data_IF_633133828934
#
_entry.id   IF_633133828934
#
_cell.length_a   1.000
_cell.length_b   1.000
_cell.length_c   1.000
_cell.angle_alpha   90.00
_cell.angle_beta   90.00
_cell.angle_gamma   90.00
#
_symmetry.space_group_name_H-M   'P 1'
#
loop_
_entity.id
_entity.type
_entity.pdbx_description
1 polymer ?
#
# COMPACT_ATOMS: atom_id res chain seq x y z
N UNK A 1 -4.48 20.48 17.08
CA UNK A 1 -5.49 20.27 16.05
C UNK A 1 -7.25 20.87 16.59
N UNK A 2 -7.55 21.77 15.94
CA UNK A 2 -8.72 22.18 16.43
C UNK A 2 -10.02 21.49 15.36
N UNK A 3 -11.34 20.99 15.55
CA UNK A 3 -11.72 20.57 14.31
C UNK A 3 -13.24 20.77 14.72
N UNK A 4 -13.97 21.16 13.84
CA UNK A 4 -15.68 20.90 13.88
C UNK A 4 -16.17 20.08 12.78
N UNK A 5 -17.45 19.72 13.03
CA UNK A 5 -18.21 18.61 12.17
C UNK A 5 -19.63 19.00 12.84
N UNK A 6 -20.58 19.36 11.67
CA UNK A 6 -21.53 18.89 11.59
C UNK A 6 -22.31 17.43 11.06
N UNK A 7 -22.98 16.87 11.66
CA UNK A 7 -23.58 15.63 11.48
C UNK A 7 -25.30 15.47 11.68
N UNK A 8 -25.66 14.34 11.00
CA UNK A 8 -27.44 14.67 10.76
C UNK A 8 -27.87 13.03 11.22
N UNK A 9 -28.24 13.09 12.50
CA UNK A 9 -28.59 11.87 12.55
C UNK A 9 -30.57 11.43 12.09
N UNK A 10 -30.62 10.82 11.05
CA UNK A 10 -31.81 10.73 10.58
C UNK A 10 -32.88 9.28 11.71
N UNK A 11 -33.79 9.59 12.16
CA UNK A 11 -34.42 9.06 12.88
C UNK A 11 -35.45 8.26 12.39
N UNK A 12 -36.06 7.07 12.79
CA UNK A 12 -37.07 6.24 12.12
C UNK A 12 -38.71 7.20 12.36
N UNK A 13 -38.59 8.49 13.05
CA UNK A 13 -39.98 8.85 13.67
C UNK A 13 -39.72 10.20 13.85
N UNK A 14 -40.44 11.42 14.05
CA UNK A 14 -40.37 12.42 14.51
C UNK A 14 -40.05 12.40 16.31
N UNK A 15 -39.28 12.83 16.26
CA UNK A 15 -38.50 13.26 17.53
C UNK A 15 -38.71 14.59 18.34
N UNK A 16 -39.83 15.31 18.10
CA UNK A 16 -40.22 16.13 18.52
C UNK A 16 -40.98 16.49 19.86
N UNK A 17 -41.32 15.56 20.36
CA UNK A 17 -41.77 15.11 21.34
C UNK A 17 -41.13 14.84 22.51
N UNK A 18 -39.65 14.50 22.63
CA UNK A 18 -38.83 13.84 23.02
C UNK A 18 -37.58 14.60 23.13
N UNK A 19 -37.37 16.10 22.36
CA UNK A 19 -36.42 16.99 22.61
C UNK A 19 -35.81 17.19 23.72
N UNK A 20 -36.76 16.98 24.61
CA UNK A 20 -36.31 17.96 26.12
C UNK A 20 -34.98 16.93 26.55
N UNK A 21 -35.84 15.16 26.76
CA UNK A 21 -35.03 13.98 27.39
C UNK A 21 -33.27 14.18 26.41
N UNK A 22 -33.74 14.45 25.14
CA UNK A 22 -32.62 13.99 24.54
C UNK A 22 -31.47 15.03 24.67
N UNK A 23 -32.22 16.03 24.46
CA UNK A 23 -31.30 17.78 24.81
C UNK A 23 -30.35 17.24 26.47
N UNK A 24 -30.93 16.95 27.31
CA UNK A 24 -30.68 16.86 28.68
C UNK A 24 -29.59 15.41 28.60
N UNK A 25 -29.66 14.62 27.77
CA UNK A 25 -28.99 13.15 27.66
C UNK A 25 -27.82 13.28 26.74
N UNK A 26 -27.56 14.28 25.81
CA UNK A 26 -27.14 14.60 25.04
C UNK A 26 -25.73 15.68 25.63
N UNK A 27 -26.05 16.32 26.51
CA UNK A 27 -25.41 17.11 27.91
C UNK A 27 -24.97 16.34 28.29
N UNK A 28 -24.90 15.75 29.48
CA UNK A 28 -24.90 14.96 29.73
C UNK A 28 -23.75 14.00 29.35
N UNK A 29 -23.63 13.31 27.93
CA UNK A 29 -22.59 12.51 27.42
C UNK A 29 -21.52 13.57 26.96
N UNK A 30 -22.32 14.84 26.72
CA UNK A 30 -20.73 15.98 26.57
C UNK A 30 -19.92 15.99 27.33
N UNK A 31 -20.63 16.50 29.02
CA UNK A 31 -19.90 16.25 30.30
C UNK A 31 -18.67 15.00 30.32
N UNK A 32 -19.26 14.22 30.05
CA UNK A 32 -18.96 12.58 30.55
C UNK A 32 -17.61 12.71 29.90
N UNK A 33 -17.95 13.11 28.20
CA UNK A 33 -16.07 12.69 27.52
C UNK A 33 -15.64 13.57 27.69
N UNK A 34 -16.35 15.16 28.26
CA UNK A 34 -15.20 16.34 28.29
C UNK A 34 -14.14 15.76 29.37
N UNK A 35 -14.24 15.22 30.47
CA UNK A 35 -14.00 14.52 31.51
C UNK A 35 -13.46 13.43 31.40
N UNK A 36 -13.60 12.54 30.51
CA UNK A 36 -12.15 11.61 29.72
C UNK A 36 -11.42 11.72 28.92
N UNK A 37 -12.01 12.73 27.80
CA UNK A 37 -11.11 12.85 27.18
C UNK A 37 -10.02 14.61 27.42
N UNK A 38 -10.33 14.68 28.93
CA UNK A 38 -9.57 16.10 29.27
C UNK A 38 -9.46 17.54 28.85
N UNK A 39 -11.30 17.68 27.66
CA UNK A 39 -11.14 18.68 26.86
C UNK A 39 -11.80 19.43 26.64
N UNK A 40 -12.59 20.55 26.62
CA UNK A 40 -13.62 20.85 26.55
C UNK A 40 -14.29 20.66 25.16
N UNK A 41 -15.70 20.38 25.16
CA UNK A 41 -16.08 20.37 23.93
C UNK A 41 -17.69 20.99 23.98
N UNK A 42 -17.51 21.95 22.54
CA UNK A 42 -18.96 22.30 22.59
C UNK A 42 -20.06 21.58 21.38
N UNK A 43 -21.00 21.82 21.56
CA UNK A 43 -22.37 21.08 21.48
C UNK A 43 -23.07 22.08 20.78
N UNK A 44 -23.57 22.11 19.42
CA UNK A 44 -25.10 22.91 19.07
C UNK A 44 -26.25 21.75 18.82
N UNK A 45 -27.10 22.07 18.86
CA UNK A 45 -28.06 20.68 18.91
C UNK A 45 -29.36 21.47 18.22
N UNK A 46 -29.86 21.18 16.81
CA UNK A 46 -31.07 21.53 16.24
C UNK A 46 -31.72 20.75 16.10
N UNK A 47 -33.13 20.31 15.95
CA UNK A 47 -34.55 19.69 15.99
C UNK A 47 -34.97 19.48 15.05
N UNK A 48 -35.21 19.08 14.18
CA UNK A 48 -36.26 19.07 12.99
C UNK A 48 -37.09 17.85 12.38
N UNK A 49 -38.26 18.29 12.87
CA UNK A 49 -38.88 16.55 12.73
C UNK A 49 -38.16 15.77 12.84
N UNK A 50 -38.20 14.71 11.88
CA UNK A 50 -37.02 12.95 12.44
C UNK A 50 -35.70 13.19 12.50
N UNK A 51 -35.01 14.79 12.31
CA UNK A 51 -33.62 15.02 12.51
C UNK A 51 -33.09 15.16 13.24
N UNK A 52 -31.92 15.13 14.05
CA UNK A 52 -31.41 15.63 14.98
C UNK A 52 -29.98 15.81 13.88
N UNK A 53 -29.83 17.76 14.36
CA UNK A 53 -28.69 18.15 13.94
C UNK A 53 -27.53 18.06 15.16
N UNK A 54 -26.40 17.83 14.85
CA UNK A 54 -25.17 17.93 16.06
C UNK A 54 -24.23 18.89 15.24
N UNK A 55 -23.80 19.32 15.64
CA UNK A 55 -22.31 20.64 15.33
C UNK A 55 -21.75 20.23 16.44
N UNK A 56 -20.51 19.09 16.81
CA UNK A 56 -19.56 19.33 17.25
C UNK A 56 -17.92 19.85 17.20
N UNK A 57 -17.88 20.93 18.54
CA UNK A 57 -16.07 21.26 18.26
C UNK A 57 -14.88 20.79 18.82
N UNK A 58 -13.93 20.44 18.79
CA UNK A 58 -13.45 19.49 19.88
C UNK A 58 -11.98 20.91 19.83
N UNK A 59 -11.67 21.24 20.62
CA UNK A 59 -10.35 22.36 20.66
C UNK A 59 -9.00 21.05 20.24
N UNK A 60 -8.73 19.99 20.78
CA UNK A 60 -8.20 18.92 20.17
C UNK A 60 -8.75 17.46 19.66
N UNK A 61 -8.28 17.16 18.64
CA UNK A 61 -8.57 16.16 18.03
C UNK A 61 -9.65 15.58 17.10
N UNK A 62 -10.31 14.68 17.17
CA UNK A 62 -11.45 14.25 16.12
C UNK A 62 -12.73 13.99 16.62
N UNK A 63 -13.85 15.01 16.14
CA UNK A 63 -15.58 14.45 16.89
C UNK A 63 -15.90 13.53 16.55
N UNK A 64 -15.71 13.04 14.71
CA UNK A 64 -16.14 12.00 14.52
C UNK A 64 -15.70 10.43 15.52
N UNK A 65 -14.84 10.45 16.31
CA UNK A 65 -14.66 9.72 17.57
C UNK A 65 -15.71 9.00 18.13
N UNK A 66 -16.61 10.55 18.72
CA UNK A 66 -17.62 10.28 19.52
C UNK A 66 -18.97 10.29 18.92
N UNK A 67 -18.86 10.35 17.53
CA UNK A 67 -20.05 10.05 16.99
C UNK A 67 -20.88 8.93 17.42
N UNK A 68 -20.41 7.87 16.65
CA UNK A 68 -21.10 6.48 16.67
C UNK A 68 -21.41 6.40 18.21
N UNK A 69 -20.48 6.60 19.07
CA UNK A 69 -20.46 6.34 20.67
C UNK A 69 -21.56 6.88 21.25
N UNK A 70 -22.11 8.29 20.41
CA UNK A 70 -23.09 8.67 20.59
C UNK A 70 -24.65 8.06 20.03
N UNK A 71 -24.45 7.78 18.86
CA UNK A 71 -25.74 6.96 18.42
C UNK A 71 -26.06 5.37 19.13
N UNK A 72 -24.80 5.19 19.50
CA UNK A 72 -25.25 3.84 20.44
C UNK A 72 -25.79 4.16 21.85
N UNK A 73 -25.29 4.51 22.56
CA UNK A 73 -25.58 5.48 23.71
C UNK A 73 -26.99 6.27 23.42
N UNK A 74 -27.60 6.84 22.20
CA UNK A 74 -28.94 7.14 22.50
C UNK A 74 -29.67 6.17 21.58
N UNK A 75 -28.97 5.09 21.12
CA UNK A 75 -30.27 3.72 21.17
C UNK A 75 -30.27 3.17 22.07
N UNK A 76 -29.30 2.93 22.75
CA UNK A 76 -29.63 2.10 24.75
C UNK A 76 -30.62 2.66 25.60
N UNK A 77 -30.59 3.98 25.74
CA UNK A 77 -31.71 4.66 26.32
C UNK A 77 -32.77 4.88 26.09
N UNK A 78 -32.97 5.64 24.87
CA UNK A 78 -34.40 5.61 24.18
C UNK A 78 -34.71 4.75 23.18
N UNK A 79 -33.93 3.71 22.89
CA UNK A 79 -34.44 3.01 21.41
C UNK A 79 -35.81 1.97 22.13
N UNK A 80 -35.53 1.34 23.27
CA UNK A 80 -36.60 0.63 23.46
C UNK A 80 -37.68 1.59 24.32
N UNK A 81 -37.45 2.10 25.05
CA UNK A 81 -38.25 2.78 25.90
C UNK A 81 -39.45 4.02 24.97
N UNK A 82 -38.92 4.67 23.78
CA UNK A 82 -39.95 5.31 22.67
C UNK A 82 -39.68 4.81 21.01
N UNK A 83 -39.14 3.17 20.96
CA UNK A 83 -39.36 2.89 19.59
C UNK A 83 -38.78 3.47 18.49
N UNK A 84 -37.55 4.42 18.91
CA UNK A 84 -36.51 4.93 18.23
C UNK A 84 -35.25 4.29 17.35
N UNK A 85 -35.22 4.04 15.97
CA UNK A 85 -34.21 3.95 15.86
C UNK A 85 -33.74 5.24 15.10
N UNK A 86 -32.19 4.84 14.54
CA UNK A 86 -31.48 5.71 13.68
C UNK A 86 -30.66 5.38 11.98
N UNK A 87 -31.70 5.40 11.27
CA UNK A 87 -31.74 4.96 10.02
C UNK A 87 -30.36 5.30 9.62
N UNK A 88 -29.98 6.61 9.44
CA UNK A 88 -28.70 6.83 8.74
C UNK A 88 -27.97 7.99 9.88
N UNK A 89 -26.79 8.24 9.23
CA UNK A 89 -25.64 9.17 9.85
C UNK A 89 -25.40 9.61 8.97
N UNK A 90 -25.28 10.99 8.21
CA UNK A 90 -24.32 11.78 7.55
C UNK A 90 -23.70 12.75 8.07
N UNK A 91 -22.40 13.16 7.61
CA UNK A 91 -21.71 14.76 7.71
C UNK A 91 -21.39 15.58 7.05
N UNK A 92 -22.57 16.64 7.20
CA UNK A 92 -22.58 17.46 5.94
C UNK A 92 -21.53 18.56 5.91
N UNK A 93 -20.88 18.67 7.19
CA UNK A 93 -19.53 19.85 6.98
C UNK A 93 -18.82 19.03 8.30
N UNK A 94 -17.60 19.03 7.64
CA UNK A 94 -16.42 18.69 8.85
C UNK A 94 -15.03 19.46 8.03
N UNK A 95 -15.10 20.37 9.00
CA UNK A 95 -13.43 21.61 9.06
C UNK A 95 -12.67 20.46 9.75
N UNK A 96 -11.42 20.40 9.99
CA UNK A 96 -10.33 20.68 10.42
C UNK A 96 -9.11 21.80 10.22
N UNK A 97 -8.73 22.04 11.08
CA UNK A 97 -7.48 22.97 10.87
C UNK A 97 -6.21 22.34 12.26
N UNK A 98 -5.33 22.30 11.57
CA UNK A 98 -4.02 21.77 12.20
C UNK A 98 -2.73 22.40 11.81
N UNK A 99 -1.58 21.96 12.46
CA UNK A 99 -0.21 22.65 12.51
C UNK A 99 0.68 21.74 11.80
N UNK A 100 1.44 21.81 11.20
CA UNK A 100 2.29 21.15 10.06
C UNK A 100 3.31 21.56 10.56
N UNK A 101 4.14 20.46 11.00
CA UNK A 101 6.09 20.40 11.55
C UNK A 101 6.52 21.98 10.28
N UNK A 102 6.64 21.57 8.94
CA UNK A 102 7.17 22.46 7.99
C UNK A 102 6.04 22.91 7.41
N UNK A 103 6.64 24.50 6.27
CA UNK A 103 5.98 25.04 5.65
C UNK A 103 5.61 23.92 4.33
N UNK A 104 4.37 24.35 3.46
CA UNK A 104 4.42 23.22 2.23
C UNK A 104 5.26 24.43 0.74
N UNK A 105 6.41 24.55 0.44
CA UNK A 105 7.16 24.66 -0.73
C UNK A 105 6.43 24.48 -1.86
N UNK A 106 5.49 23.68 -2.33
CA UNK A 106 4.87 23.51 -3.67
C UNK A 106 3.20 23.24 -3.05
N UNK A 107 2.19 23.71 -4.15
CA UNK A 107 1.22 23.26 -3.72
C UNK A 107 0.77 21.33 -3.49
N UNK A 108 -0.36 21.18 -2.56
CA UNK A 108 -0.82 19.93 -2.21
C UNK A 108 -1.89 19.61 -2.92
N UNK A 109 -2.20 18.26 -3.22
CA UNK A 109 -3.40 18.12 -3.82
C UNK A 109 -3.77 16.43 -2.94
N UNK A 110 -5.01 15.98 -2.23
CA UNK A 110 -5.33 14.71 -2.02
C UNK A 110 -7.18 14.57 -2.35
N UNK A 111 -6.94 13.41 -2.43
CA UNK A 111 -8.35 12.90 -3.14
C UNK A 111 -9.31 12.95 -1.42
N UNK A 112 -10.61 13.32 -1.94
CA UNK A 112 -11.47 13.11 -1.34
C UNK A 112 -11.82 14.08 -0.07
N UNK A 113 -11.04 15.31 -0.52
CA UNK A 113 -11.24 16.90 0.09
C UNK A 113 -11.70 17.56 -0.90
N UNK A 114 -12.99 18.91 -0.33
CA UNK A 114 -13.50 19.52 -0.91
C UNK A 114 -12.96 20.77 -0.90
N UNK A 115 -11.75 20.95 0.04
CA UNK A 115 -10.91 21.83 0.42
C UNK A 115 -10.09 21.90 1.49
N UNK A 116 -8.56 22.34 0.48
CA UNK A 116 -7.40 22.32 1.53
C UNK A 116 -6.82 23.76 1.08
N UNK A 117 -6.54 24.09 2.13
CA UNK A 117 -5.87 25.55 2.12
C UNK A 117 -4.50 25.60 3.34
N UNK A 118 -3.21 25.84 2.93
CA UNK A 118 -1.83 25.83 3.37
C UNK A 118 -1.37 26.97 3.45
N UNK A 119 -1.37 27.59 4.83
CA UNK A 119 -1.21 28.99 4.85
C UNK A 119 0.27 28.89 5.80
N UNK A 120 1.25 29.16 5.62
CA UNK A 120 2.66 29.15 6.48
C UNK A 120 2.45 27.47 6.51
N UNK A 121 2.36 27.48 7.82
CA UNK A 121 1.98 25.88 8.42
C UNK A 121 1.09 25.66 9.13
N UNK A 122 -0.15 26.64 8.90
CA UNK A 122 -1.80 26.44 8.97
C UNK A 122 -2.22 25.70 7.93
N UNK A 123 -2.73 24.59 8.50
CA UNK A 123 -3.78 23.96 7.50
C UNK A 123 -4.69 23.65 7.83
N UNK A 124 -5.95 23.86 6.33
CA UNK A 124 -7.45 23.94 6.68
C UNK A 124 -7.91 22.62 5.74
N UNK A 125 -8.52 22.00 6.24
CA UNK A 125 -9.48 20.91 5.32
C UNK A 125 -10.71 20.91 5.90
N UNK A 126 -11.43 20.70 4.89
CA UNK A 126 -13.17 20.93 4.71
C UNK A 126 -13.66 19.63 3.54
N UNK A 127 -14.21 18.83 4.40
CA UNK A 127 -15.08 17.74 4.08
C UNK A 127 -16.85 18.39 3.70
N UNK A 128 -17.49 18.28 2.74
CA UNK A 128 -19.10 18.44 2.40
C UNK A 128 -19.21 17.29 2.21
N UNK A 129 -20.19 16.86 2.96
CA UNK A 129 -21.68 15.56 2.57
C UNK A 129 -21.15 14.21 1.92
N UNK A 130 -20.31 14.29 3.53
CA UNK A 130 -19.80 12.69 3.74
C UNK A 130 -20.88 11.41 3.98
N UNK A 131 -21.47 11.11 2.91
CA UNK A 131 -22.81 10.12 3.36
C UNK A 131 -22.73 8.97 3.17
N UNK A 132 -21.00 8.18 3.25
CA UNK A 132 -20.65 6.86 3.65
C UNK A 132 -19.91 6.77 5.34
N UNK A 133 -21.01 6.69 6.00
CA UNK A 133 -20.11 5.83 7.10
C UNK A 133 -19.12 5.18 7.03
N UNK A 134 -18.51 4.24 6.35
CA UNK A 134 -17.68 3.89 6.28
C UNK A 134 -15.88 4.59 5.91
N UNK A 135 -16.43 5.86 5.29
CA UNK A 135 -15.61 6.97 5.47
C UNK A 135 -14.86 7.49 6.90
N UNK A 136 -15.66 7.39 7.64
CA UNK A 136 -15.66 7.70 8.93
C UNK A 136 -14.91 6.47 9.38
N UNK A 137 -15.33 5.40 9.40
CA UNK A 137 -15.62 4.49 10.41
C UNK A 137 -13.90 3.91 10.38
N UNK A 138 -13.69 3.89 8.77
CA UNK A 138 -12.47 3.15 8.35
C UNK A 138 -11.08 4.45 8.86
N UNK A 139 -11.27 5.63 9.37
CA UNK A 139 -10.07 6.33 9.76
C UNK A 139 -9.70 7.37 8.25
N UNK A 140 -10.66 7.04 7.54
CA UNK A 140 -9.99 8.08 6.37
C UNK A 140 -9.60 9.27 6.32
N UNK A 141 -9.90 9.66 7.70
CA UNK A 141 -9.77 11.47 7.86
C UNK A 141 -8.26 11.36 8.07
N UNK A 142 -8.08 10.90 9.21
CA UNK A 142 -6.86 10.89 10.00
C UNK A 142 -5.56 9.93 8.73
N UNK A 143 -5.94 9.29 8.11
CA UNK A 143 -5.01 9.32 7.06
C UNK A 143 -4.87 10.24 5.95
N UNK A 144 -5.81 11.25 5.39
CA UNK A 144 -5.89 12.34 4.99
C UNK A 144 -4.86 12.85 5.49
N UNK A 145 -4.86 13.71 6.71
CA UNK A 145 -4.01 14.36 7.45
C UNK A 145 -2.50 14.01 7.67
N UNK A 146 -2.61 12.31 7.86
CA UNK A 146 -1.18 12.06 7.66
C UNK A 146 -0.84 12.09 6.24
N UNK A 147 -1.30 11.53 5.70
CA UNK A 147 -0.63 11.86 4.00
C UNK A 147 -0.42 13.21 3.46
N UNK A 148 -1.01 14.68 4.13
CA UNK A 148 -0.67 15.43 3.75
C UNK A 148 0.90 16.18 4.74
N UNK A 149 0.63 15.78 5.61
CA UNK A 149 2.30 15.78 6.56
C UNK A 149 3.06 15.06 5.64
N UNK A 150 3.07 14.08 5.27
CA UNK A 150 3.96 13.56 4.54
C UNK A 150 4.19 13.90 3.12
N UNK A 151 3.34 14.57 2.82
CA UNK A 151 3.64 15.31 1.45
C UNK A 151 4.33 16.32 1.27
N UNK A 152 4.30 17.12 2.70
CA UNK A 152 4.88 18.57 3.15
C UNK A 152 6.07 17.89 3.40
N UNK A 153 6.63 16.98 4.29
CA UNK A 153 7.53 15.86 4.42
C UNK A 153 8.32 16.11 3.47
N UNK A 154 8.23 15.35 2.56
CA UNK A 154 8.50 14.93 0.93
C UNK A 154 8.99 16.08 0.43
N UNK A 155 8.38 17.47 0.83
CA UNK A 155 9.07 18.63 -0.62
C UNK A 155 10.47 18.89 0.08
N UNK A 156 10.95 18.88 1.10
CA UNK A 156 12.18 19.29 1.99
C UNK A 156 12.97 17.97 1.48
N UNK A 157 12.41 16.70 1.03
CA UNK A 157 13.82 16.05 0.83
C UNK A 157 14.15 16.32 -0.64
N UNK A 158 15.26 16.92 -0.45
CA UNK A 158 15.99 17.43 -1.83
C UNK A 158 16.92 16.38 -2.07
N UNK A 159 16.46 15.66 -3.43
CA UNK A 159 16.67 14.58 -3.93
C UNK A 159 18.14 13.86 -4.33
N UNK A 160 18.06 12.33 -4.25
CA UNK A 160 19.09 11.81 -5.27
C UNK A 160 20.93 11.47 -4.36
N UNK A 161 20.68 11.79 -3.13
CA UNK A 161 21.70 11.33 -2.23
C UNK A 161 21.81 9.79 -1.88
N UNK A 162 21.89 8.78 -2.63
CA UNK A 162 22.10 7.67 -2.06
C UNK A 162 22.38 7.83 -0.40
N UNK A 163 21.79 7.78 0.76
CA UNK A 163 22.52 7.70 1.67
C UNK A 163 23.50 6.40 1.62
N UNK A 164 24.62 6.57 1.56
CA UNK A 164 25.63 5.20 1.17
C UNK A 164 26.96 5.37 2.15
N UNK A 165 27.00 4.34 3.10
CA UNK A 165 28.56 4.56 4.36
C UNK A 165 29.02 3.07 3.80
N UNK A 166 30.01 2.98 3.32
CA UNK A 166 30.96 1.91 3.08
C UNK A 166 31.74 0.96 4.30
N UNK A 167 30.66 0.16 4.74
CA UNK A 167 31.17 -0.90 5.92
C UNK A 167 32.06 -1.98 5.63
N UNK A 168 32.70 -2.32 4.68
CA UNK A 168 33.56 -3.33 4.40
C UNK A 168 33.97 -2.95 2.85
N UNK A 169 35.19 -3.27 2.78
CA UNK A 169 35.77 -3.31 1.36
C UNK A 169 36.97 -4.14 1.03
N UNK A 170 37.00 -5.11 -0.06
CA UNK A 170 38.11 -5.96 -0.27
C UNK A 170 39.39 -5.18 -0.46
N UNK A 171 40.68 -5.71 -0.70
CA UNK A 171 41.91 -4.67 -0.74
C UNK A 171 41.56 -4.75 -2.93
N UNK A 172 42.23 -3.88 -3.19
CA UNK A 172 42.40 -3.16 -4.92
C UNK A 172 42.48 -4.55 -5.18
N UNK A 173 41.88 -5.65 -6.24
CA UNK A 173 42.07 -6.16 -7.20
C UNK A 173 42.86 -5.81 -8.46
N UNK A 174 43.88 -6.66 -9.26
CA UNK A 174 44.43 -6.07 -10.05
C UNK A 174 43.65 -6.35 -11.36
N UNK A 175 42.53 -5.23 -12.00
CA UNK A 175 42.37 -5.08 -13.32
C UNK A 175 42.74 -5.95 -14.47
N UNK A 176 42.35 -6.93 -14.43
CA UNK A 176 42.65 -8.32 -15.79
C UNK A 176 41.61 -7.84 -17.50
N UNK A 177 40.76 -7.73 -16.76
CA UNK A 177 39.42 -7.25 -18.19
C UNK A 177 38.60 -6.34 -17.92
N UNK A 178 38.39 -5.46 -18.93
CA UNK A 178 38.34 -3.96 -19.36
C UNK A 178 37.38 -3.86 -20.07
N UNK A 179 37.09 -4.55 -21.34
CA UNK A 179 35.91 -4.92 -22.05
C UNK A 179 34.46 -5.10 -21.27
N UNK A 180 33.79 -4.39 -21.85
CA UNK A 180 32.13 -4.28 -21.54
C UNK A 180 31.53 -5.84 -21.79
N UNK A 181 30.99 -6.49 -20.61
CA UNK A 181 31.21 -7.90 -20.86
C UNK A 181 29.21 -7.90 -21.50
N UNK A 182 28.58 -7.42 -21.92
CA UNK A 182 27.20 -7.25 -22.48
C UNK A 182 27.49 -7.39 -23.70
N UNK A 183 28.53 -6.21 -24.10
CA UNK A 183 29.03 -6.19 -25.61
C UNK A 183 29.53 -7.50 -26.23
N UNK A 184 30.88 -8.40 -25.21
CA UNK A 184 31.34 -9.23 -25.42
C UNK A 184 30.60 -10.81 -26.05
N UNK A 185 29.33 -10.58 -24.93
CA UNK A 185 28.41 -11.98 -24.98
C UNK A 185 27.61 -11.49 -26.51
N UNK A 186 26.89 -10.50 -26.69
CA UNK A 186 26.49 -10.14 -27.98
C UNK A 186 27.26 -10.62 -28.70
N UNK A 187 28.73 -10.40 -29.20
CA UNK A 187 29.51 -10.27 -29.89
C UNK A 187 29.76 -11.88 -30.20
N UNK A 188 29.56 -12.78 -29.06
CA UNK A 188 29.84 -14.49 -28.83
C UNK A 188 28.59 -15.21 -28.90
N UNK A 189 27.31 -14.29 -29.17
CA UNK A 189 25.70 -14.61 -29.40
C UNK A 189 26.19 -15.97 -27.97
N UNK A 190 26.37 -14.97 -26.95
CA UNK A 190 25.76 -15.99 -25.44
C UNK A 190 24.79 -15.07 -24.95
N UNK A 191 24.21 -14.08 -25.48
CA UNK A 191 23.02 -13.53 -25.17
C UNK A 191 22.23 -12.88 -26.90
N UNK A 192 21.46 -12.56 -26.37
CA UNK A 192 20.71 -12.10 -27.30
C UNK A 192 19.91 -11.18 -26.94
N UNK A 193 19.19 -9.76 -27.54
CA UNK A 193 18.15 -9.11 -27.04
C UNK A 193 17.13 -9.48 -27.63
N UNK A 194 15.94 -9.81 -26.70
CA UNK A 194 14.47 -10.07 -26.58
C UNK A 194 13.78 -8.70 -27.31
N UNK A 195 12.54 -8.79 -28.23
CA UNK A 195 11.64 -8.21 -28.89
C UNK A 195 11.24 -6.84 -27.63
N UNK A 196 11.50 -7.48 -26.47
CA UNK A 196 10.38 -6.59 -25.41
C UNK A 196 11.76 -5.57 -24.80
N UNK A 197 11.31 -4.43 -24.33
CA UNK A 197 12.61 -3.71 -23.89
C UNK A 197 12.86 -4.66 -22.37
N UNK A 198 14.23 -4.28 -22.46
CA UNK A 198 15.11 -5.29 -21.08
C UNK A 198 15.31 -6.44 -21.17
N UNK A 199 14.37 -7.15 -22.33
CA UNK A 199 14.93 -8.72 -22.00
C UNK A 199 16.15 -9.80 -22.24
N UNK A 200 16.26 -10.41 -22.01
CA UNK A 200 17.43 -11.20 -22.62
C UNK A 200 17.60 -12.40 -22.88
N UNK A 201 17.17 -13.03 -24.01
CA UNK A 201 17.82 -15.01 -24.14
C UNK A 201 19.07 -14.83 -23.83
N UNK A 202 19.48 -15.79 -23.03
CA UNK A 202 20.57 -16.29 -22.43
C UNK A 202 20.71 -17.72 -23.19
N UNK A 203 22.00 -17.57 -23.87
CA UNK A 203 22.50 -18.71 -24.84
C UNK A 203 22.92 -19.82 -23.44
N UNK A 204 23.32 -21.42 -24.39
CA UNK A 204 23.74 -22.34 -23.54
C UNK A 204 25.69 -21.78 -22.69
N UNK A 205 26.18 -21.06 -22.64
CA UNK A 205 27.16 -20.47 -22.36
C UNK A 205 26.79 -20.21 -21.02
N UNK A 206 26.44 -18.49 -21.04
CA UNK A 206 25.50 -17.84 -20.29
C UNK A 206 24.79 -18.30 -19.36
N UNK A 207 23.57 -19.64 -19.46
CA UNK A 207 23.16 -20.21 -18.88
C UNK A 207 23.76 -21.05 -17.83
N UNK A 208 24.80 -21.75 -18.21
CA UNK A 208 26.10 -22.41 -17.36
C UNK A 208 26.65 -21.62 -16.59
N UNK A 209 27.03 -20.36 -16.33
CA UNK A 209 27.69 -19.72 -15.50
C UNK A 209 26.68 -18.98 -14.50
N UNK A 210 25.20 -18.75 -14.70
CA UNK A 210 24.12 -18.53 -14.21
C UNK A 210 23.93 -19.48 -13.12
N UNK A 211 24.03 -21.20 -13.77
CA UNK A 211 23.99 -22.36 -13.56
C UNK A 211 24.89 -22.08 -11.78
N UNK A 212 26.56 -22.49 -12.33
CA UNK A 212 27.47 -22.36 -11.47
C UNK A 212 27.18 -20.95 -10.37
N UNK A 213 27.19 -20.36 -10.40
CA UNK A 213 26.87 -19.10 -9.90
C UNK A 213 26.02 -19.71 -9.01
N UNK A 214 24.73 -20.04 -8.72
CA UNK A 214 23.70 -20.54 -8.08
C UNK A 214 24.11 -21.85 -7.30
N UNK A 215 24.78 -22.72 -8.02
CA UNK A 215 25.41 -23.54 -7.32
C UNK A 215 26.12 -23.32 -5.59
N UNK A 216 27.35 -21.91 -6.16
CA UNK A 216 28.05 -21.53 -5.18
C UNK A 216 27.05 -20.75 -4.44
N UNK A 217 26.08 -20.19 -4.49
CA UNK A 217 25.12 -19.77 -3.28
C UNK A 217 24.97 -20.86 -2.35
N UNK A 218 24.04 -22.19 -3.32
CA UNK A 218 23.70 -23.17 -2.86
C UNK A 218 24.42 -23.74 -1.63
N UNK A 219 26.04 -23.86 -2.23
CA UNK A 219 26.86 -24.86 -1.41
C UNK A 219 27.50 -23.97 -0.33
N UNK A 220 27.36 -22.62 -0.19
CA UNK A 220 28.47 -22.32 0.26
C UNK A 220 27.27 -20.99 1.53
N UNK A 221 26.04 -20.72 1.32
CA UNK A 221 25.10 -20.12 2.24
C UNK A 221 24.06 -20.67 1.95
N UNK A 222 23.18 -21.57 1.53
CA UNK A 222 21.90 -21.97 1.57
C UNK A 222 22.25 -23.29 2.60
N UNK A 223 23.26 -24.38 1.74
CA UNK A 223 23.08 -25.81 2.84
C UNK A 223 23.47 -25.41 4.45
N UNK A 224 24.84 -24.75 4.27
CA UNK A 224 25.39 -24.73 5.34
C UNK A 224 24.85 -23.72 6.71
N UNK A 225 23.80 -22.56 6.31
CA UNK A 225 22.66 -22.05 7.08
C UNK A 225 21.43 -22.79 7.52
N UNK A 226 20.91 -23.80 6.69
CA UNK A 226 19.95 -24.61 6.51
C UNK A 226 19.01 -24.28 5.77
N UNK A 227 18.70 -23.27 5.11
CA UNK A 227 17.74 -22.34 4.24
C UNK A 227 17.22 -23.35 3.78
N UNK A 228 15.68 -23.66 3.80
CA UNK A 228 14.56 -24.67 2.98
C UNK A 228 14.27 -24.38 1.42
N UNK A 229 14.32 -24.56 0.75
CA UNK A 229 13.68 -24.71 -0.72
C UNK A 229 12.27 -24.46 -0.54
N UNK A 230 11.61 -22.97 -0.97
CA UNK A 230 10.02 -23.09 -1.25
C UNK A 230 10.15 -22.41 -2.72
N UNK A 231 8.65 -22.91 -2.92
CA UNK A 231 8.51 -22.29 -4.30
C UNK A 231 7.30 -21.66 -4.77
N UNK A 232 7.29 -19.91 -4.56
CA UNK A 232 6.09 -19.01 -4.55
C UNK A 232 5.55 -19.19 -5.80
N UNK A 233 4.34 -18.67 -5.81
CA UNK A 233 3.58 -18.17 -7.41
C UNK A 233 4.56 -17.01 -7.83
N UNK A 234 4.40 -16.67 -9.03
CA UNK A 234 5.27 -15.70 -9.61
C UNK A 234 4.33 -14.44 -9.71
N UNK A 235 3.27 -14.55 -9.67
CA UNK A 235 2.36 -13.60 -9.91
C UNK A 235 1.95 -12.81 -8.52
N UNK A 236 1.78 -11.77 -8.15
CA UNK A 236 1.94 -10.94 -6.72
C UNK A 236 0.82 -10.52 -6.50
N UNK A 237 -0.30 -10.35 -5.86
CA UNK A 237 -1.57 -10.07 -5.70
C UNK A 237 -1.57 -8.60 -4.92
N UNK A 238 -2.55 -7.49 -5.30
CA UNK A 238 -2.70 -6.51 -4.80
C UNK A 238 -2.93 -6.70 -3.56
N UNK A 239 -3.53 -7.19 -2.86
CA UNK A 239 -4.23 -7.38 -1.55
C UNK A 239 -2.74 -7.73 -0.94
N UNK A 240 -1.72 -8.27 -0.97
CA UNK A 240 -0.43 -9.06 -0.54
C UNK A 240 0.25 -7.50 -0.80
N UNK A 241 0.30 -7.09 -1.87
CA UNK A 241 1.16 -5.75 -2.18
C UNK A 241 1.26 -4.44 -0.89
N UNK A 242 -0.24 -4.81 -1.19
CA UNK A 242 -1.22 -3.14 -0.20
C UNK A 242 -0.48 -3.32 1.23
N UNK A 243 -0.46 -4.84 1.93
CA UNK A 243 0.11 -5.27 3.22
C UNK A 243 1.07 -4.87 3.37
N UNK A 244 1.77 -5.55 2.42
CA UNK A 244 3.36 -5.14 2.50
C UNK A 244 3.67 -3.67 2.17
N UNK A 245 2.81 -2.60 1.59
CA UNK A 245 3.22 -1.36 1.52
C UNK A 245 3.48 -1.22 -0.12
N UNK A 246 4.69 -2.06 -1.01
CA UNK A 246 5.04 -2.29 -2.37
C UNK A 246 3.77 -1.09 -2.81
N UNK A 247 2.46 -1.32 -3.29
CA UNK A 247 1.90 -0.25 -4.36
C UNK A 247 2.26 0.85 -4.00
N UNK A 248 2.29 1.63 -2.28
CA UNK A 248 2.74 2.86 -2.35
C UNK A 248 3.56 3.47 -2.72
N UNK A 249 4.73 2.78 -2.82
CA UNK A 249 5.89 2.83 -3.17
C UNK A 249 6.46 2.75 -4.45
N UNK A 250 5.90 1.88 -5.25
CA UNK A 250 7.02 1.56 -6.33
C UNK A 250 5.38 1.29 -7.18
N UNK A 251 4.71 2.13 -7.71
CA UNK A 251 3.39 1.88 -8.94
C UNK A 251 4.12 1.81 -10.09
N UNK A 252 4.91 2.77 -10.97
CA UNK A 252 5.14 3.62 -12.10
C UNK A 252 6.82 2.29 -12.38
N UNK A 253 6.91 1.36 -11.68
CA UNK A 253 8.18 0.19 -11.74
C UNK A 253 7.47 -1.28 -11.67
N UNK A 254 5.96 -1.37 -11.95
CA UNK A 254 5.66 -2.93 -12.22
C UNK A 254 5.04 -2.98 -13.45
N UNK A 255 5.04 -4.55 -13.93
CA UNK A 255 4.28 -4.73 -14.85
C UNK A 255 3.03 -5.54 -14.18
N UNK A 256 1.87 -4.96 -14.57
CA UNK A 256 0.61 -5.03 -13.92
C UNK A 256 -0.06 -6.74 -14.71
N UNK A 257 -0.97 -7.17 -14.24
CA UNK A 257 -1.31 -8.18 -15.24
C UNK A 257 -2.98 -8.29 -15.31
N UNK A 258 -3.03 -8.23 -16.30
CA UNK A 258 -4.60 -8.75 -16.96
C UNK A 258 -5.15 -10.20 -17.43
N UNK A 259 -6.26 -9.98 -16.86
CA UNK A 259 -7.02 -12.12 -17.15
C UNK A 259 -7.81 -11.40 -18.59
N UNK A 260 -8.00 -12.65 -19.04
CA UNK A 260 -9.23 -12.57 -20.11
C UNK A 260 -10.33 -12.69 -19.12
N UNK A 261 -11.44 -11.57 -19.91
CA UNK A 261 -12.83 -11.79 -19.05
C UNK A 261 -13.84 -12.87 -18.85
N UNK A 262 -13.16 -13.48 -20.01
CA UNK A 262 -13.65 -15.12 -20.55
C UNK A 262 -13.21 -15.60 -21.37
N UNK A 263 -13.35 -17.15 -20.83
CA UNK A 263 -13.08 -18.19 -21.71
C UNK A 263 -13.60 -18.66 -22.85
N UNK A 264 -15.07 -18.36 -23.53
CA UNK A 264 -15.79 -18.12 -24.07
C UNK A 264 -14.85 -18.30 -25.70
N UNK A 265 -15.01 -19.15 -26.55
CA UNK A 265 -14.37 -18.74 -27.95
C UNK A 265 -15.34 -17.83 -29.02
N UNK A 266 -16.55 -18.29 -28.40
CA UNK A 266 -17.30 -17.56 -29.28
C UNK A 266 -17.35 -15.76 -28.87
N UNK A 267 -17.17 -15.50 -28.14
CA UNK A 267 -16.90 -13.95 -27.21
C UNK A 267 -14.99 -13.13 -28.26
N UNK A 268 -14.48 -14.40 -28.53
CA UNK A 268 -13.10 -13.97 -29.16
C UNK A 268 -13.30 -14.06 -30.74
N UNK A 269 -14.42 -14.27 -31.23
CA UNK A 269 -14.33 -14.41 -32.36
C UNK A 269 -13.52 -13.35 -33.50
N UNK A 270 -14.05 -12.08 -33.02
CA UNK A 270 -14.19 -11.30 -33.92
C UNK A 270 -12.64 -10.82 -33.81
N UNK A 271 -12.16 -10.75 -32.72
CA UNK A 271 -10.73 -11.21 -32.41
C UNK A 271 -9.58 -11.38 -33.18
N UNK A 272 -10.04 -12.63 -32.99
CA UNK A 272 -9.41 -13.65 -33.89
C UNK A 272 -9.29 -13.48 -35.37
N UNK A 273 -10.56 -13.06 -35.92
CA UNK A 273 -11.22 -13.08 -37.56
C UNK A 273 -9.91 -11.39 -37.68
N UNK A 274 -10.25 -10.74 -37.47
CA UNK A 274 -9.10 -9.46 -37.29
C UNK A 274 -7.70 -9.29 -37.20
N UNK A 275 -7.43 -10.57 -36.48
CA UNK A 275 -5.76 -11.13 -36.83
C UNK A 275 -5.56 -11.84 -37.12
N UNK A 276 -6.32 -12.95 -38.05
CA UNK A 276 -5.80 -13.77 -39.14
C UNK A 276 -5.93 -13.10 -40.31
N UNK A 277 -6.99 -11.84 -40.69
CA UNK A 277 -7.76 -10.87 -41.47
C UNK A 277 -6.01 -10.06 -42.28
N UNK A 278 -5.81 -9.19 -40.88
CA UNK A 278 -4.74 -7.99 -40.92
C UNK A 278 -3.77 -8.54 -40.56
N UNK A 279 -3.07 -9.79 -39.62
CA UNK A 279 -1.62 -10.06 -39.27
C UNK A 279 -1.40 -9.05 -38.36
N UNK A 280 -2.28 -8.06 -37.80
CA UNK A 280 -1.95 -7.17 -36.27
C UNK A 280 -2.93 -7.21 -35.47
N UNK A 281 -2.61 -7.15 -34.41
CA UNK A 281 -3.16 -7.31 -32.81
C UNK A 281 -3.99 -5.83 -32.87
N UNK A 282 -5.51 -6.49 -33.05
CA UNK A 282 -6.26 -4.72 -32.60
C UNK A 282 -6.38 -4.51 -31.14
N UNK A 283 -5.29 -3.67 -30.82
CA UNK A 283 -4.86 -3.45 -29.53
C UNK A 283 -6.22 -2.92 -28.71
N UNK A 284 -7.23 -1.84 -28.98
CA UNK A 284 -8.37 -1.45 -28.52
C UNK A 284 -9.40 -2.60 -27.99
N UNK A 285 -9.51 -3.52 -29.03
CA UNK A 285 -10.44 -4.94 -28.83
C UNK A 285 -9.99 -5.76 -27.76
N UNK A 286 -8.54 -6.39 -27.92
CA UNK A 286 -7.75 -6.63 -26.65
C UNK A 286 -7.95 -5.76 -25.20
N UNK A 287 -8.09 -4.69 -25.20
CA UNK A 287 -8.47 -4.03 -24.12
C UNK A 287 -9.55 -4.03 -23.74
N UNK A 288 -10.68 -4.31 -24.38
CA UNK A 288 -12.18 -4.75 -24.14
C UNK A 288 -12.10 -5.88 -23.45
N UNK A 289 -11.42 -7.47 -24.14
CA UNK A 289 -11.58 -8.30 -23.66
C UNK A 289 -11.27 -9.00 -22.31
N UNK A 290 -9.88 -8.02 -21.95
CA UNK A 290 -9.24 -8.04 -20.73
C UNK A 290 -9.91 -7.46 -19.26
N UNK A 291 -9.90 -8.41 -18.16
CA UNK A 291 -9.98 -7.55 -17.18
C UNK A 291 -9.49 -6.14 -16.56
N UNK A 292 -9.86 -5.43 -15.38
CA UNK A 292 -8.46 -4.63 -15.12
C UNK A 292 -7.83 -5.37 -14.33
N UNK A 293 -6.77 -5.02 -13.99
CA UNK A 293 -5.25 -5.63 -12.94
C UNK A 293 -5.65 -5.87 -12.07
N UNK A 294 -4.97 -6.84 -11.49
CA UNK A 294 -5.42 -7.46 -10.18
C UNK A 294 -4.06 -8.13 -9.20
N UNK A 295 -2.83 -8.09 -10.22
CA UNK A 295 -1.54 -8.67 -9.82
C UNK A 295 -0.69 -7.77 -10.44
N UNK A 296 0.63 -7.94 -10.52
CA UNK A 296 2.15 -7.84 -11.05
C UNK A 296 2.29 -9.14 -11.13
N UNK A 297 3.60 -8.98 -12.19
CA UNK A 297 4.66 -9.87 -12.43
C UNK A 297 5.30 -9.74 -10.78
N UNK A 298 6.26 -10.65 -10.42
CA UNK A 298 6.74 -10.86 -8.99
C UNK A 298 8.55 -9.55 -9.24
N UNK A 299 7.78 -8.39 -8.15
CA UNK A 299 8.86 -7.59 -7.97
C UNK A 299 9.84 -7.89 -6.98
N UNK A 300 9.55 -7.98 -6.19
CA UNK A 300 10.72 -8.40 -4.93
C UNK A 300 10.65 -9.13 -4.45
N UNK A 301 10.08 -10.73 -4.67
CA UNK A 301 9.93 -11.64 -4.79
C UNK A 301 10.19 -12.77 -3.07
N UNK A 302 9.54 -11.71 -2.34
CA UNK A 302 9.37 -12.23 -0.91
C UNK A 302 7.79 -12.02 -0.50
N UNK A 303 6.66 -11.16 -0.80
CA UNK A 303 5.64 -10.79 -0.90
C UNK A 303 4.40 -12.09 -0.76
N UNK A 304 4.50 -12.97 -1.68
CA UNK A 304 4.19 -13.71 -1.81
C UNK A 304 4.55 -15.17 -0.50
N UNK A 305 5.83 -15.22 -0.23
CA UNK A 305 6.38 -16.10 0.70
C UNK A 305 5.68 -15.29 2.44
N UNK A 306 5.63 -13.93 2.49
CA UNK A 306 5.12 -13.73 3.49
C UNK A 306 3.36 -13.98 3.84
N UNK A 307 2.73 -14.08 2.60
CA UNK A 307 1.29 -14.31 2.65
C UNK A 307 0.98 -16.22 2.57
N UNK A 308 2.33 -16.80 2.51
CA UNK A 308 1.96 -17.89 2.91
C UNK A 308 1.94 -18.14 4.94
N UNK A 309 2.10 -17.03 5.58
CA UNK A 309 2.41 -16.94 6.92
C UNK A 309 1.55 -16.08 7.29
N UNK A 310 0.51 -15.58 6.29
CA UNK A 310 -0.10 -14.45 6.96
C UNK A 310 -1.70 -15.65 7.59
N UNK A 311 -1.92 -14.92 9.12
CA UNK A 311 -2.63 -15.06 9.61
C UNK A 311 -2.49 -15.88 10.71
N UNK A 312 -1.43 -16.87 10.85
CA UNK A 312 -0.58 -17.89 11.32
C UNK A 312 0.37 -17.52 12.49
N UNK A 313 -0.14 -18.28 13.85
CA UNK A 313 0.72 -17.61 15.06
C UNK A 313 2.04 -18.68 15.00
N UNK A 314 3.18 -18.58 14.77
CA UNK A 314 4.36 -19.42 14.74
C UNK A 314 4.93 -19.48 16.44
N UNK A 315 5.19 -21.13 16.21
CA UNK A 315 5.73 -21.06 18.42
C UNK A 315 7.50 -20.70 18.12
N UNK A 316 7.57 -20.44 19.20
CA UNK A 316 8.70 -20.05 19.58
C UNK A 316 10.06 -20.87 19.23
N UNK A 317 9.31 -22.42 19.36
CA UNK A 317 10.75 -23.15 19.18
C UNK A 317 10.66 -23.37 17.68
N UNK A 318 9.88 -22.61 16.77
CA UNK A 318 10.18 -23.01 14.96
C UNK A 318 11.09 -22.37 14.61
N UNK A 319 11.18 -20.71 15.17
CA UNK A 319 12.22 -20.04 15.00
C UNK A 319 13.97 -20.57 15.06
N UNK A 320 14.66 -19.88 14.28
CA UNK A 320 14.53 -18.83 12.80
C UNK A 320 14.00 -20.15 12.12
N UNK A 321 12.78 -19.38 11.25
CA UNK A 321 12.62 -19.96 9.93
C UNK A 321 13.42 -19.46 8.54
N UNK A 322 13.98 -20.45 7.94
CA UNK A 322 14.81 -19.93 6.94
C UNK A 322 14.45 -20.58 5.59
N UNK A 323 14.08 -19.72 4.70
CA UNK A 323 13.75 -20.53 3.69
C UNK A 323 14.00 -19.75 2.66
N UNK A 324 14.58 -20.01 1.26
CA UNK A 324 14.70 -19.31 0.09
C UNK A 324 13.70 -19.80 -0.99
N UNK A 325 13.21 -18.90 -2.06
CA UNK A 325 13.04 -19.37 -3.84
C UNK A 325 13.94 -19.26 -4.11
N UNK A 326 13.82 -19.93 -5.63
CA UNK A 326 15.15 -19.53 -6.72
C UNK A 326 14.09 -19.64 -8.26
N UNK A 327 13.39 -19.54 -8.10
CA UNK A 327 12.04 -20.70 -9.40
C UNK A 327 11.49 -19.19 -10.02
N UNK A 328 10.76 -17.82 -9.23
CA UNK A 328 10.28 -16.98 -9.51
C UNK A 328 11.58 -16.08 -10.31
N UNK A 329 11.10 -15.33 -11.58
CA UNK A 329 11.47 -14.13 -12.20
C UNK A 329 11.11 -13.27 -11.44
N UNK A 330 12.18 -11.86 -11.55
CA UNK A 330 11.44 -10.44 -11.20
C UNK A 330 11.59 -9.90 -12.14
N UNK A 331 10.12 -8.93 -12.27
CA UNK A 331 10.38 -7.70 -13.04
C UNK A 331 10.35 -6.02 -13.19
N UNK A 332 10.92 -5.61 -13.43
CA UNK A 332 11.35 -3.85 -13.33
C UNK A 332 11.08 -3.47 -14.14
N UNK A 333 9.74 -2.55 -13.98
CA UNK A 333 9.88 -1.48 -15.38
C UNK A 333 10.99 -0.67 -15.21
N UNK A 334 12.31 -0.90 -15.98
CA UNK A 334 13.30 0.31 -15.45
C UNK A 334 13.20 1.38 -16.31
N UNK A 335 13.49 2.53 -15.79
CA UNK A 335 13.77 4.10 -16.33
C UNK A 335 15.41 4.02 -17.67
N UNK A 336 14.58 4.74 -18.78
CA UNK A 336 15.96 5.00 -19.44
C UNK A 336 15.71 3.86 -20.72
N UNK A 337 16.77 3.88 -21.64
CA UNK A 337 17.24 3.24 -22.64
C UNK A 337 17.46 1.80 -22.41
N UNK A 338 17.55 1.05 -23.56
CA UNK A 338 18.19 -0.38 -23.56
C UNK A 338 19.67 -0.07 -22.69
N UNK A 339 19.57 -1.31 -21.45
CA UNK A 339 20.99 -1.28 -21.39
C UNK A 339 21.10 -2.88 -21.39
N UNK A 340 22.69 -2.84 -20.99
CA UNK A 340 23.22 -4.31 -20.86
C UNK A 340 22.60 -5.43 -20.13
N UNK A 341 23.20 -6.89 -19.57
CA UNK A 341 22.42 -7.03 -18.40
C UNK A 341 23.04 -7.19 -16.95
N UNK A 342 23.38 -5.89 -16.72
CA UNK A 342 23.94 -5.67 -15.67
C UNK A 342 22.22 -4.65 -15.11
N UNK A 343 21.46 -4.50 -16.50
CA UNK A 343 20.43 -3.79 -15.83
C UNK A 343 18.86 -4.43 -16.23
N UNK A 344 18.59 -4.62 -16.12
CA UNK A 344 17.59 -5.58 -16.67
C UNK A 344 16.04 -5.84 -16.43
N UNK A 345 14.98 -5.43 -17.51
CA UNK A 345 13.93 -5.46 -16.90
C UNK A 345 13.02 -6.84 -16.45
N UNK A 346 13.35 -8.08 -16.89
CA UNK A 346 13.38 -9.67 -16.61
C UNK A 346 15.01 -9.98 -16.05
N UNK A 347 14.82 -10.39 -14.57
CA UNK A 347 16.55 -11.01 -13.87
C UNK A 347 15.66 -12.09 -13.23
N UNK A 348 16.54 -12.67 -13.02
CA UNK A 348 16.55 -14.22 -11.91
C UNK A 348 17.31 -13.64 -10.98
N UNK A 349 16.94 -14.32 -9.72
CA UNK A 349 17.42 -14.05 -8.06
C UNK A 349 16.99 -15.25 -7.09
N UNK A 350 17.99 -15.66 -6.17
CA UNK A 350 17.26 -16.38 -5.16
C UNK A 350 17.22 -15.29 -4.01
N UNK A 351 15.80 -15.65 -3.57
CA UNK A 351 15.49 -14.59 -2.60
C UNK A 351 15.53 -15.49 -1.39
N UNK A 352 16.35 -15.18 -0.10
CA UNK A 352 16.54 -15.86 1.18
C UNK A 352 16.07 -14.90 2.24
N UNK A 353 14.12 -15.29 2.69
CA UNK A 353 13.86 -14.61 3.89
C UNK A 353 14.05 -15.59 4.59
N UNK A 354 13.99 -14.53 5.87
CA UNK A 354 13.90 -15.57 7.30
C UNK A 354 13.00 -14.40 8.45
N UNK A 355 12.52 -15.62 8.96
CA UNK A 355 11.57 -14.45 10.25
C UNK A 355 11.94 -15.70 11.71
N UNK A 356 11.90 -14.51 12.55
CA UNK A 356 12.45 -14.94 14.04
C UNK A 356 12.90 -13.42 14.94
N UNK A 357 13.05 -13.84 16.32
CA UNK A 357 13.42 -12.81 17.21
C UNK A 357 14.27 -11.76 16.54
N UNK A 358 14.49 -10.54 16.97
CA UNK A 358 15.38 -9.83 16.96
C UNK A 358 16.83 -10.16 16.83
N UNK A 359 17.95 -11.08 17.82
CA UNK A 359 18.96 -11.47 18.06
C UNK A 359 18.90 -12.16 16.85
N UNK A 360 18.23 -13.51 16.85
CA UNK A 360 18.08 -13.95 15.17
C UNK A 360 18.15 -14.13 14.27
N UNK A 361 17.37 -12.87 14.22
CA UNK A 361 17.67 -12.25 12.67
C UNK A 361 19.34 -11.42 12.80
N UNK A 362 19.60 -10.67 13.36
CA UNK A 362 20.77 -10.29 13.71
C UNK A 362 21.88 -11.18 13.42
N UNK A 363 22.14 -12.54 14.12
CA UNK A 363 22.57 -13.23 13.77
C UNK A 363 22.73 -14.48 12.44
N UNK A 364 21.74 -14.31 12.28
CA UNK A 364 21.22 -15.07 10.72
C UNK A 364 21.77 -13.95 9.64
N UNK A 365 21.54 -12.55 9.53
CA UNK A 365 22.37 -11.47 8.81
C UNK A 365 23.69 -11.79 8.81
N UNK A 366 24.56 -11.21 10.20
CA UNK A 366 25.71 -11.49 10.05
C UNK A 366 26.52 -12.76 9.78
N UNK A 367 25.80 -14.18 9.74
CA UNK A 367 26.16 -15.21 9.20
C UNK A 367 26.14 -15.50 7.63
N UNK A 368 25.34 -14.37 6.76
CA UNK A 368 25.01 -14.09 5.57
C UNK A 368 26.22 -13.67 4.89
N UNK A 369 26.52 -12.50 5.32
CA UNK A 369 27.23 -11.68 5.29
C UNK A 369 28.49 -12.06 5.47
N UNK A 370 29.19 -12.98 6.17
CA UNK A 370 30.40 -13.97 6.46
C UNK A 370 30.70 -14.91 5.23
N UNK A 371 29.75 -15.51 5.03
CA UNK A 371 29.84 -16.11 4.02
C UNK A 371 29.54 -15.14 2.59
N UNK A 372 29.52 -14.09 2.29
CA UNK A 372 29.71 -13.50 1.04
C UNK A 372 31.25 -12.95 0.98
N UNK A 373 31.56 -12.49 1.93
CA UNK A 373 32.41 -11.99 2.13
C UNK A 373 34.05 -13.32 1.64
#
# INVERSE_FOLDING_TARGET
>A
MTSTLKAIYEFNKDISNYQGELKNFINEFRIDKEKKLKQDIQFKLEFNGDNLILEITFESGYPHTILFHLRNEILKNFGRKYSLTIKNISVKYYKLEFQLDKEAINPISIPYVDELEITGKNCVLVFNDITDEAFIKRNFINRIVKRIQEKVDKQYYEGKGEYSEILWSSEKKKMVWKEDPSKVMLDKNWIKQAETKGKWFFGPQLAKVIRAMRKVVFNEIIEPLGFKEVIEPHHEAFSTLLRTGHLEGVPMELYYICEPKTRNPEEWENFIDHLKITREVPEEELLKMISAPNAINCYVQCPNIYEFFSGKTIADEEFPILIFDASAVSNRYESGGRHGIERMDEFHRMELVYIGTKDQLVEVKDKIIDRYK
#
